data_IF_610744785639
#
_entry.id   IF_610744785639
#
_cell.length_a   1.000
_cell.length_b   1.000
_cell.length_c   1.000
_cell.angle_alpha   90.00
_cell.angle_beta   90.00
_cell.angle_gamma   90.00
#
_symmetry.space_group_name_H-M   'P 1'
#
loop_
_entity.id
_entity.type
_entity.pdbx_description
1 polymer ?
#
# COMPACT_ATOMS: atom_id res chain seq x y z
N UNK A 1 -10.43 -21.44 18.57
CA UNK A 1 -9.87 -21.70 16.69
C UNK A 1 -10.98 -20.83 16.12
N UNK A 2 -10.50 -19.52 15.35
CA UNK A 2 -11.53 -18.93 14.55
C UNK A 2 -10.96 -19.74 13.15
N UNK A 3 -12.18 -20.25 12.42
CA UNK A 3 -12.04 -20.57 11.00
C UNK A 3 -12.44 -20.09 10.13
N UNK A 4 -11.87 -20.13 8.87
CA UNK A 4 -12.86 -19.00 8.45
C UNK A 4 -11.60 -17.74 7.38
N UNK A 5 -12.52 -16.85 6.36
CA UNK A 5 -11.70 -15.87 5.41
C UNK A 5 -12.29 -14.60 6.63
N UNK A 6 -10.76 -13.98 6.51
CA UNK A 6 -11.14 -12.39 7.55
C UNK A 6 -11.51 -11.34 6.41
N UNK A 7 -11.15 -9.91 7.10
CA UNK A 7 -11.86 -8.77 6.11
C UNK A 7 -11.01 -7.83 6.53
N UNK A 8 -9.87 -7.76 5.90
CA UNK A 8 -9.21 -6.16 7.29
C UNK A 8 -10.08 -5.40 7.16
N UNK A 9 -10.04 -4.31 8.17
CA UNK A 9 -10.82 -3.45 8.69
C UNK A 9 -10.39 -2.15 8.92
N UNK A 10 -9.54 -1.63 10.02
CA UNK A 10 -8.70 -0.47 10.17
C UNK A 10 -7.48 -0.68 9.74
N UNK A 11 -7.21 0.49 9.35
CA UNK A 11 -5.67 0.16 8.65
C UNK A 11 -5.30 1.95 8.58
N UNK A 12 -3.68 2.19 9.04
CA UNK A 12 -2.91 3.22 9.21
C UNK A 12 -1.88 3.33 7.69
N UNK A 13 -1.19 4.31 7.49
CA UNK A 13 -0.86 4.41 6.36
C UNK A 13 0.64 5.27 6.79
N UNK A 14 1.85 4.96 6.81
CA UNK A 14 3.35 4.65 7.16
C UNK A 14 4.09 4.95 5.61
N UNK A 15 5.28 5.60 5.57
CA UNK A 15 6.29 5.78 5.86
C UNK A 15 7.47 5.67 6.39
N UNK A 16 8.72 5.11 5.86
CA UNK A 16 9.91 4.85 6.25
C UNK A 16 11.41 4.85 5.67
N UNK A 17 12.34 5.13 6.19
CA UNK A 17 13.39 4.98 5.74
C UNK A 17 14.65 4.93 6.17
N UNK A 18 16.11 4.47 5.96
CA UNK A 18 16.75 3.74 6.66
C UNK A 18 18.21 3.28 5.94
N UNK A 19 19.07 3.95 6.48
CA UNK A 19 20.73 3.45 6.56
C UNK A 19 21.38 2.82 7.44
N UNK A 20 22.37 1.70 6.50
CA UNK A 20 23.04 1.03 7.58
C UNK A 20 24.39 0.98 6.90
N UNK A 21 25.58 1.01 7.53
CA UNK A 21 27.43 0.58 6.80
C UNK A 21 26.76 -0.75 6.91
N UNK A 22 27.86 -1.08 5.70
CA UNK A 22 28.25 -2.64 5.73
C UNK A 22 28.67 -3.31 7.25
N UNK A 23 27.68 -4.21 7.43
CA UNK A 23 27.82 -5.17 8.34
C UNK A 23 29.30 -5.79 8.20
N UNK A 24 29.28 -6.99 9.10
CA UNK A 24 30.48 -7.78 8.39
C UNK A 24 30.61 -8.40 7.44
N UNK A 25 31.18 -8.91 6.66
CA UNK A 25 31.10 -9.32 5.08
C UNK A 25 30.68 -10.08 5.36
N UNK A 26 29.64 -9.89 3.57
CA UNK A 26 29.03 -10.23 2.64
C UNK A 26 27.67 -10.74 3.37
N UNK A 27 27.41 -9.97 4.65
CA UNK A 27 25.74 -9.24 5.03
C UNK A 27 25.59 -8.07 3.91
N UNK A 28 24.61 -8.21 2.92
CA UNK A 28 23.80 -7.41 2.42
C UNK A 28 22.83 -6.46 3.56
N UNK A 29 22.21 -5.52 2.88
CA UNK A 29 21.93 -4.30 3.07
C UNK A 29 20.29 -4.88 4.24
N UNK A 30 19.52 -6.14 3.84
CA UNK A 30 18.33 -6.59 4.25
C UNK A 30 18.13 -6.28 5.76
N UNK A 31 19.04 -6.73 6.93
CA UNK A 31 18.54 -6.29 8.47
C UNK A 31 18.92 -4.74 8.52
N UNK A 32 20.28 -4.24 8.23
CA UNK A 32 20.56 -3.17 8.82
C UNK A 32 19.71 -1.82 8.66
N UNK A 33 19.54 -1.50 7.10
CA UNK A 33 18.91 -0.44 6.23
C UNK A 33 17.47 -0.43 6.04
N UNK A 34 16.67 -1.52 6.23
CA UNK A 34 15.27 -1.92 6.12
C UNK A 34 14.94 -1.84 7.76
N UNK A 35 15.68 -2.75 8.60
CA UNK A 35 15.37 -2.65 10.16
C UNK A 35 15.22 -0.94 10.70
N UNK A 36 15.87 -0.24 10.07
CA UNK A 36 15.97 1.29 10.26
C UNK A 36 14.81 1.71 9.54
N UNK A 37 14.27 1.69 8.00
CA UNK A 37 13.84 1.81 7.84
C UNK A 37 12.16 1.90 8.79
N UNK A 38 11.86 0.33 8.88
CA UNK A 38 10.87 0.27 9.53
C UNK A 38 10.69 0.70 10.68
N UNK A 39 12.09 0.67 11.77
CA UNK A 39 11.79 1.79 12.81
C UNK A 39 11.27 3.40 12.68
N UNK A 40 11.62 3.82 10.99
CA UNK A 40 11.08 4.97 11.14
C UNK A 40 9.82 4.94 10.63
N UNK A 41 9.12 4.07 10.29
CA UNK A 41 7.57 3.96 9.97
C UNK A 41 7.18 3.66 11.23
N UNK A 42 7.72 3.44 12.55
CA UNK A 42 6.82 2.93 13.61
C UNK A 42 6.94 1.26 13.76
N UNK A 43 7.05 0.65 12.98
CA UNK A 43 6.61 -1.10 12.55
C UNK A 43 7.86 -2.09 12.86
N UNK A 44 9.02 -1.88 13.33
CA UNK A 44 10.00 -2.28 13.70
C UNK A 44 9.64 -3.69 14.45
N UNK A 45 8.84 -3.81 15.69
CA UNK A 45 8.30 -4.78 16.40
C UNK A 45 7.62 -5.68 15.80
N UNK A 46 7.19 -5.56 14.32
CA UNK A 46 6.13 -6.55 13.66
C UNK A 46 6.82 -7.84 12.60
N UNK A 47 6.13 -8.63 13.01
CA UNK A 47 6.11 -9.41 11.38
C UNK A 47 5.48 -8.52 10.29
N UNK A 48 5.88 -8.30 9.72
CA UNK A 48 5.54 -7.69 8.15
C UNK A 48 5.32 -8.65 7.48
N UNK A 49 3.89 -8.94 6.48
CA UNK A 49 3.31 -10.20 5.64
C UNK A 49 2.37 -8.99 4.59
N UNK A 50 3.03 -9.11 3.20
CA UNK A 50 2.09 -8.59 2.06
C UNK A 50 1.42 -9.34 1.51
N UNK A 51 0.20 -8.08 1.46
CA UNK A 51 -1.26 -8.22 1.18
C UNK A 51 -1.13 -7.67 -0.68
N UNK A 52 -1.92 -8.37 -1.66
CA UNK A 52 -2.05 -7.71 -2.65
C UNK A 52 -2.97 -6.28 -2.65
N UNK A 53 -2.81 -5.73 -3.70
CA UNK A 53 -4.08 -4.22 -3.98
C UNK A 53 -5.12 -3.94 -3.31
N UNK A 54 -5.62 -4.59 -3.12
CA UNK A 54 -6.76 -4.77 -2.96
C UNK A 54 -8.01 -4.07 -1.41
N UNK A 55 -8.40 -3.22 -1.31
CA UNK A 55 -9.46 -2.57 0.09
C UNK A 55 -11.00 -2.77 0.09
N UNK A 56 -11.37 -3.44 1.11
CA UNK A 56 -12.07 -3.89 1.52
C UNK A 56 -13.12 -2.52 1.85
N UNK A 57 -14.45 -2.57 1.15
CA UNK A 57 -15.64 -1.72 1.21
C UNK A 57 -15.63 -1.69 2.84
N UNK A 58 -15.36 -1.97 3.75
CA UNK A 58 -15.52 -1.60 5.20
C UNK A 58 -14.30 -1.27 5.58
N UNK A 59 -13.82 -1.10 4.86
CA UNK A 59 -12.30 -0.63 5.46
C UNK A 59 -12.26 0.43 5.67
N UNK A 60 -11.09 1.24 6.80
CA UNK A 60 -11.13 2.36 7.37
C UNK A 60 -10.39 2.86 7.77
N UNK A 61 -9.74 3.95 7.55
CA UNK A 61 -8.64 4.74 7.41
C UNK A 61 -8.83 5.17 8.99
N UNK A 62 -7.44 4.75 9.72
CA UNK A 62 -7.42 5.84 10.80
C UNK A 62 -6.12 6.27 11.14
N UNK A 63 -6.20 7.64 12.26
CA UNK A 63 -4.68 7.73 12.18
C UNK A 63 -3.51 6.80 12.55
N UNK A 64 -2.09 7.36 12.25
CA UNK A 64 -1.03 6.85 12.07
C UNK A 64 -0.58 6.06 14.03
N UNK A 65 -1.32 7.51 14.73
CA UNK A 65 -0.65 7.50 15.70
C UNK A 65 -1.69 6.23 16.73
N UNK A 66 -3.09 6.62 16.45
CA UNK A 66 -3.85 5.64 16.68
C UNK A 66 -3.45 3.80 16.18
N UNK A 67 -3.02 3.76 15.27
CA UNK A 67 -2.84 2.38 15.04
C UNK A 67 -1.61 1.99 15.37
N UNK A 68 -0.26 2.66 15.77
CA UNK A 68 0.84 2.43 16.80
C UNK A 68 0.44 2.29 17.64
N UNK A 69 -0.76 2.51 18.79
CA UNK A 69 -1.32 2.48 19.99
C UNK A 69 -1.29 0.85 19.96
N UNK A 70 -1.84 0.41 19.27
CA UNK A 70 -2.44 -0.89 19.17
C UNK A 70 -1.58 -1.92 18.92
N UNK A 71 -0.58 -1.67 18.34
CA UNK A 71 0.83 -3.10 17.69
C UNK A 71 1.27 -3.46 19.12
N UNK A 72 1.44 -4.43 18.90
CA UNK A 72 1.91 -5.19 20.20
C UNK A 72 3.39 -5.98 19.32
N UNK A 73 4.30 -6.05 20.29
CA UNK A 73 6.08 -6.87 20.26
C UNK A 73 5.71 -8.13 19.54
N UNK A 74 6.30 -8.30 18.11
CA UNK A 74 5.97 -9.76 17.65
C UNK A 74 4.29 -9.97 17.11
N UNK A 75 3.69 -9.00 16.92
CA UNK A 75 2.27 -9.00 16.11
C UNK A 75 2.50 -9.03 14.78
N UNK A 76 2.14 -9.67 14.07
CA UNK A 76 1.94 -10.09 12.21
C UNK A 76 1.02 -8.39 12.14
N UNK A 77 2.11 -8.03 11.41
CA UNK A 77 1.38 -6.47 10.71
C UNK A 77 1.30 -6.96 9.40
N UNK A 78 0.05 -7.27 8.83
CA UNK A 78 -0.46 -7.27 7.22
C UNK A 78 -0.21 -5.92 6.91
N UNK A 79 0.28 -5.65 5.49
CA UNK A 79 0.03 -4.51 4.80
C UNK A 79 0.47 -4.55 3.48
N UNK A 80 -0.06 -3.57 2.95
CA UNK A 80 0.11 -3.39 1.20
C UNK A 80 1.18 -2.36 1.16
N UNK A 81 2.39 -2.68 0.42
CA UNK A 81 3.31 -1.86 0.60
C UNK A 81 4.30 -1.72 -0.27
N UNK A 82 5.10 -0.91 -0.92
CA UNK A 82 5.68 -0.73 -1.78
C UNK A 82 7.60 -0.70 -0.66
N UNK A 83 8.92 -0.84 -1.45
CA UNK A 83 10.12 -1.13 -0.54
C UNK A 83 10.96 -0.99 -1.93
N UNK A 84 11.71 0.18 -1.50
CA UNK A 84 13.11 -0.15 -2.64
C UNK A 84 14.06 -0.09 -1.71
N UNK A 85 15.18 -0.58 -2.26
CA UNK A 85 16.75 -0.50 -1.39
C UNK A 85 18.07 -0.17 -2.71
N UNK A 86 18.83 0.04 -2.05
CA UNK A 86 19.89 0.59 -2.78
C UNK A 86 21.64 0.62 -2.38
N UNK A 87 22.34 0.93 -2.95
CA UNK A 87 23.56 1.37 -2.90
C UNK A 87 23.94 2.49 -2.24
N UNK A 88 25.50 3.18 -2.02
CA UNK A 88 25.74 4.16 -1.47
C UNK A 88 26.16 4.93 -2.86
N UNK A 89 25.07 6.11 -3.28
CA UNK A 89 25.11 6.96 -3.99
C UNK A 89 23.75 7.29 -4.62
N UNK A 90 23.14 5.92 -4.44
CA UNK A 90 21.49 5.94 -5.07
C UNK A 90 20.49 6.69 -4.70
N UNK A 91 19.70 7.22 -5.66
CA UNK A 91 18.78 7.52 -5.14
C UNK A 91 17.31 6.29 -5.37
N UNK A 92 16.69 6.21 -4.25
CA UNK A 92 15.59 5.10 -4.13
C UNK A 92 14.39 5.59 -3.37
N UNK A 93 13.05 5.02 -4.09
CA UNK A 93 11.79 6.19 -3.63
C UNK A 93 10.91 4.55 -3.59
N UNK A 94 10.14 4.62 -2.52
CA UNK A 94 8.81 3.95 -2.62
C UNK A 94 7.10 4.91 -2.17
N UNK A 95 6.40 4.63 -3.01
CA UNK A 95 5.14 4.89 -2.84
C UNK A 95 4.30 3.70 -2.91
N UNK A 96 3.04 4.49 -1.77
CA UNK A 96 1.35 3.54 -2.34
C UNK A 96 0.33 4.66 -2.55
N UNK A 97 -0.11 4.60 -3.16
CA UNK A 97 -1.40 5.06 -3.64
C UNK A 97 -2.99 4.41 -3.79
N UNK A 98 -3.79 4.87 -2.58
CA UNK A 98 -5.02 4.61 -3.26
C UNK A 98 -5.76 5.11 -3.93
N UNK A 99 -7.15 4.46 -4.35
CA UNK A 99 -8.14 4.40 -5.23
C UNK A 99 -9.42 4.02 -5.01
N UNK A 100 -10.51 5.03 -5.02
CA UNK A 100 -11.93 4.12 -4.44
C UNK A 100 -12.22 4.13 -5.63
N UNK A 101 -13.28 3.04 -5.39
CA UNK A 101 -13.76 2.92 -6.74
C UNK A 101 -16.06 2.75 -6.59
N UNK A 102 -16.05 3.38 -7.56
CA UNK A 102 -17.88 3.65 -7.25
C UNK A 102 -18.63 2.58 -8.35
N UNK A 103 -19.84 2.93 -8.20
CA UNK A 103 -20.27 2.35 -9.94
C UNK A 103 -21.28 3.27 -10.03
N UNK A 104 -21.91 3.32 -11.42
CA UNK A 104 -22.19 4.01 -11.94
C UNK A 104 -24.16 4.41 -11.55
N UNK A 105 -24.44 4.35 -10.33
CA UNK A 105 -25.29 4.50 -9.14
C UNK A 105 -24.47 5.44 -7.97
N UNK A 106 -23.30 5.67 -7.79
CA UNK A 106 -22.24 6.70 -6.75
C UNK A 106 -22.36 5.01 -5.58
N UNK A 107 -22.60 4.10 -6.14
CA UNK A 107 -21.82 3.06 -4.87
C UNK A 107 -20.74 2.70 -4.54
N UNK A 108 -20.34 2.84 -3.20
CA UNK A 108 -18.77 2.71 -3.18
C UNK A 108 -18.57 1.07 -3.29
N UNK A 109 -17.78 0.70 -3.68
CA UNK A 109 -17.45 -0.88 -4.77
C UNK A 109 -16.02 -1.66 -3.60
N UNK A 110 -15.34 -0.55 -2.81
CA UNK A 110 -14.47 -0.91 -2.49
C UNK A 110 -13.01 -0.12 -3.08
N UNK A 111 -11.70 -0.55 -2.54
CA UNK A 111 -10.73 0.31 -3.58
C UNK A 111 -9.47 -0.68 -3.87
N UNK A 112 -8.82 0.02 -4.57
CA UNK A 112 -7.40 -0.36 -4.89
C UNK A 112 -5.97 0.20 -3.99
N UNK A 113 -5.27 -0.46 -3.60
CA UNK A 113 -3.97 0.43 -3.76
C UNK A 113 -3.04 -0.07 -4.42
N UNK A 114 -2.05 0.81 -5.08
CA UNK A 114 -1.02 1.05 -6.41
C UNK A 114 0.30 1.01 -5.32
N UNK A 115 1.57 0.62 -5.84
CA UNK A 115 2.91 0.04 -5.10
C UNK A 115 3.33 0.72 -6.23
N UNK A 116 4.65 1.82 -6.12
CA UNK A 116 6.08 2.13 -6.55
C UNK A 116 7.32 2.03 -5.70
N UNK A 117 8.13 1.03 -6.15
CA UNK A 117 9.84 1.11 -5.97
C UNK A 117 10.32 1.26 -6.98
N UNK A 118 10.74 2.17 -6.43
CA UNK A 118 12.35 2.51 -7.95
C UNK A 118 13.19 3.73 -7.35
N UNK A 119 13.34 4.74 -8.70
CA UNK A 119 14.64 5.57 -7.96
C UNK A 119 13.66 6.63 -8.94
N UNK A 120 12.58 6.93 -8.58
CA UNK A 120 11.89 7.97 -9.43
C UNK A 120 11.78 9.06 -8.50
N UNK A 121 11.31 10.41 -8.93
CA UNK A 121 10.80 11.65 -7.86
C UNK A 121 9.57 11.30 -7.64
N UNK A 122 8.79 11.96 -6.47
CA UNK A 122 7.23 12.00 -6.68
C UNK A 122 6.91 12.45 -7.40
N UNK A 123 7.07 12.85 -8.50
CA UNK A 123 6.21 12.71 -9.91
C UNK A 123 6.28 12.17 -10.68
N UNK A 124 7.35 11.08 -11.23
CA UNK A 124 7.38 10.37 -11.61
C UNK A 124 6.66 9.03 -10.75
N UNK A 125 6.82 8.95 -9.36
CA UNK A 125 5.86 7.84 -8.89
C UNK A 125 4.35 8.21 -8.91
N UNK A 126 4.06 9.32 -9.41
CA UNK A 126 2.50 9.33 -9.40
C UNK A 126 2.54 9.47 -10.82
N UNK A 127 3.01 9.75 -12.09
CA UNK A 127 2.96 9.12 -13.39
C UNK A 127 2.75 7.42 -13.25
N UNK A 128 3.82 6.90 -12.87
CA UNK A 128 4.03 5.34 -12.99
C UNK A 128 2.28 4.63 -12.33
N UNK A 129 2.33 5.16 -11.32
CA UNK A 129 1.12 4.61 -10.31
C UNK A 129 -0.33 5.32 -11.03
N UNK A 130 -0.37 6.08 -11.85
CA UNK A 130 -1.43 6.41 -13.25
C UNK A 130 -1.71 5.62 -13.92
N UNK A 131 -0.46 5.12 -14.45
CA UNK A 131 -0.19 4.08 -15.68
C UNK A 131 -0.56 2.64 -15.29
N UNK A 132 -0.12 2.72 -14.15
CA UNK A 132 -0.74 0.90 -13.31
C UNK A 132 -2.03 1.31 -13.26
N UNK A 133 -2.65 2.25 -12.69
CA UNK A 133 -3.76 2.17 -12.39
C UNK A 133 -4.82 1.96 -13.43
N UNK A 134 -4.58 2.66 -14.74
CA UNK A 134 -5.31 2.35 -16.07
C UNK A 134 -5.12 1.38 -16.00
N UNK A 135 -3.75 0.58 -16.21
CA UNK A 135 -3.97 -1.04 -17.10
C UNK A 135 -4.67 -2.12 -16.04
N UNK A 136 -5.21 -1.66 -14.96
CA UNK A 136 -5.42 -2.62 -13.46
C UNK A 136 -6.82 -2.43 -13.94
N UNK A 137 -7.52 -1.53 -13.88
CA UNK A 137 -9.08 -1.20 -14.05
C UNK A 137 -9.54 -1.59 -15.53
N UNK A 138 -8.54 -1.31 -16.73
CA UNK A 138 -9.38 -2.49 -17.95
C UNK A 138 -9.11 -3.96 -17.31
N UNK A 139 -7.97 -4.33 -16.92
CA UNK A 139 -7.94 -5.85 -16.52
C UNK A 139 -8.95 -6.44 -15.83
N UNK A 140 -9.71 -5.25 -14.70
CA UNK A 140 -10.38 -5.67 -13.58
C UNK A 140 -11.89 -5.83 -14.48
N UNK A 141 -11.91 -4.84 -15.78
CA UNK A 141 -12.99 -5.50 -16.78
C UNK A 141 -14.24 -3.62 -16.41
N UNK A 142 -13.74 -2.52 -15.77
CA UNK A 142 -14.21 -1.83 -15.02
C UNK A 142 -14.29 -0.76 -16.24
N UNK A 143 -13.64 -1.00 -18.01
CA UNK A 143 -13.51 0.13 -18.51
C UNK A 143 -12.55 0.42 -18.80
N UNK A 144 -12.40 1.37 -20.43
CA UNK A 144 -11.09 1.96 -20.32
C UNK A 144 -11.34 3.35 -19.37
N UNK A 145 -10.56 4.26 -19.07
CA UNK A 145 -10.00 6.18 -18.82
C UNK A 145 -9.80 6.26 -20.15
N UNK A 146 -10.53 7.20 -21.43
CA UNK A 146 -10.14 7.47 -22.76
C UNK A 146 -9.36 8.78 -22.54
N UNK A 147 -9.08 9.47 -21.62
CA UNK A 147 -8.08 10.37 -21.57
C UNK A 147 -6.62 9.64 -20.09
N UNK A 148 -5.47 10.95 -19.86
CA UNK A 148 -4.63 10.33 -18.62
C UNK A 148 -5.42 10.49 -17.85
N UNK A 149 -4.94 9.66 -16.75
CA UNK A 149 -5.67 9.67 -15.44
C UNK A 149 -5.33 10.86 -14.70
N UNK A 150 -6.26 11.10 -13.86
CA UNK A 150 -5.79 12.86 -12.92
C UNK A 150 -5.40 12.12 -11.71
N UNK A 151 -4.46 12.08 -11.06
CA UNK A 151 -4.18 11.77 -10.17
C UNK A 151 -5.20 13.00 -8.79
N UNK A 152 -5.69 12.58 -7.61
CA UNK A 152 -6.62 13.74 -7.27
C UNK A 152 -7.39 14.58 -7.33
N UNK A 153 -8.26 13.89 -8.24
CA UNK A 153 -9.36 13.91 -9.58
C UNK A 153 -10.29 12.75 -9.54
N UNK A 154 -11.82 13.30 -9.55
CA UNK A 154 -12.64 12.14 -10.64
C UNK A 154 -12.40 11.26 -11.51
N UNK A 155 -12.05 10.64 -12.27
CA UNK A 155 -11.76 9.92 -13.27
C UNK A 155 -13.38 9.18 -13.65
N UNK A 156 -13.97 9.18 -15.11
CA UNK A 156 -14.59 8.35 -15.20
C UNK A 156 -14.35 7.70 -16.40
N UNK A 157 -14.70 5.98 -16.29
CA UNK A 157 -14.77 5.26 -17.20
C UNK A 157 -15.95 4.84 -18.28
N UNK A 158 -15.48 4.20 -19.39
CA UNK A 158 -16.61 4.10 -20.36
C UNK A 158 -17.42 3.14 -20.06
N UNK A 159 -17.55 2.48 -19.11
CA UNK A 159 -18.21 1.83 -18.26
C UNK A 159 -19.33 2.48 -17.35
N UNK A 160 -18.88 3.63 -17.10
CA UNK A 160 -19.76 4.53 -16.45
C UNK A 160 -19.15 4.21 -14.46
N UNK A 161 -18.20 3.81 -14.36
CA UNK A 161 -17.45 3.99 -13.35
C UNK A 161 -16.98 5.08 -12.75
N UNK A 162 -16.95 5.67 -11.40
CA UNK A 162 -16.25 6.74 -10.58
C UNK A 162 -14.95 6.01 -10.16
N UNK A 163 -13.90 6.78 -10.36
CA UNK A 163 -12.89 6.65 -9.58
C UNK A 163 -11.76 7.51 -9.25
N UNK A 164 -11.60 7.46 -7.54
CA UNK A 164 -10.60 8.61 -6.87
C UNK A 164 -9.38 8.13 -6.68
N UNK A 165 -8.65 8.30 -7.64
CA UNK A 165 -7.04 8.20 -6.78
C UNK A 165 -6.58 9.43 -6.27
N UNK A 166 -5.78 8.94 -5.37
CA UNK A 166 -4.74 9.89 -4.41
C UNK A 166 -5.68 9.72 -3.35
N UNK A 167 -6.79 9.63 -3.00
CA UNK A 167 -7.36 9.96 -1.48
C UNK A 167 -6.34 9.61 -0.08
N UNK A 168 -5.51 8.52 -0.42
CA UNK A 168 -3.97 8.47 0.40
C UNK A 168 -3.18 8.19 -0.77
N UNK A 169 -2.13 9.04 -0.39
CA UNK A 169 -0.45 9.07 -1.20
C UNK A 169 0.62 8.92 -0.07
N UNK A 170 1.15 8.13 -0.22
CA UNK A 170 2.62 8.16 0.81
C UNK A 170 3.24 7.74 -0.38
N UNK A 171 4.70 8.35 0.25
CA UNK A 171 5.96 8.45 -0.86
C UNK A 171 7.13 9.07 0.31
N UNK A 172 7.98 7.87 0.01
CA UNK A 172 9.24 8.41 0.45
C UNK A 172 10.86 8.36 -0.14
N UNK A 173 11.46 9.24 -0.30
CA UNK A 173 12.79 8.31 -0.42
C UNK A 173 14.16 9.16 0.34
N UNK A 174 15.08 8.27 -0.29
CA UNK A 174 16.70 8.49 0.29
C UNK A 174 17.55 8.50 -0.77
N UNK A 175 18.61 9.54 -0.60
CA UNK A 175 19.66 9.77 -1.59
C UNK A 175 20.74 8.88 -0.27
N UNK A 176 20.97 7.62 -0.51
CA UNK A 176 21.72 6.75 -0.18
C UNK A 176 23.57 7.23 -0.01
N UNK A 177 23.60 7.68 1.90
CA UNK A 177 25.06 8.30 1.61
C UNK A 177 25.74 6.68 2.44
N UNK A 178 25.58 5.98 3.24
CA UNK A 178 26.06 4.55 3.86
C UNK A 178 26.18 3.88 3.00
N UNK A 179 26.88 2.53 3.23
CA UNK A 179 27.03 1.33 2.27
C UNK A 179 25.02 0.71 1.60
N UNK A 180 24.30 0.83 2.46
CA UNK A 180 23.41 -0.05 2.01
C UNK A 180 21.43 1.30 2.86
N UNK A 181 20.77 1.09 1.70
CA UNK A 181 19.54 2.36 2.01
C UNK A 181 18.39 1.25 1.55
N UNK A 182 17.30 1.89 2.08
CA UNK A 182 15.62 1.47 2.41
C UNK A 182 14.73 2.46 3.09
N UNK A 183 13.87 2.58 2.00
CA UNK A 183 12.62 3.13 1.39
C UNK A 183 11.42 2.17 1.85
N UNK A 184 10.63 2.57 2.42
CA UNK A 184 9.70 1.76 3.02
C UNK A 184 8.22 2.52 2.20
N UNK A 185 7.15 2.44 2.56
CA UNK A 185 5.91 3.15 2.14
C UNK A 185 4.70 1.90 2.15
N UNK A 186 3.63 2.20 3.24
CA UNK A 186 2.76 0.87 3.04
C UNK A 186 1.19 1.60 3.51
N UNK A 187 0.33 0.82 3.75
CA UNK A 187 -0.80 0.91 4.70
C UNK A 187 -0.94 -0.64 5.26
N UNK A 188 -0.34 -0.42 6.81
CA UNK A 188 -0.53 -1.46 7.67
C UNK A 188 -2.45 -1.49 8.61
N UNK A 189 -2.64 -3.08 8.23
CA UNK A 189 -3.68 -3.13 9.04
C UNK A 189 -3.57 -3.77 10.32
N UNK A 190 -4.40 -3.03 11.32
CA UNK A 190 -4.06 -2.87 13.15
C UNK A 190 -6.03 -4.24 13.24
N UNK A 191 -6.66 -4.07 12.35
CA UNK A 191 -8.18 -5.12 12.94
C UNK A 191 -8.51 -5.95 11.63
N UNK A 192 -9.52 -6.73 11.99
CA UNK A 192 -10.10 -7.81 11.08
C UNK A 192 -11.32 -8.18 11.52
N UNK A 193 -12.28 -8.01 10.40
CA UNK A 193 -13.45 -8.71 10.61
C UNK A 193 -14.03 -9.72 10.33
N UNK A 194 -14.80 -10.71 10.55
CA UNK A 194 -14.77 -11.85 10.86
C UNK A 194 -16.13 -12.51 10.16
N UNK A 195 -16.60 -12.31 8.87
CA UNK A 195 -18.01 -12.89 7.93
C UNK A 195 -18.85 -13.34 9.18
N UNK A 196 -20.06 -13.15 9.35
CA UNK A 196 -20.81 -14.34 10.30
C UNK A 196 -21.15 -15.17 9.47
N UNK A 197 -21.49 -16.79 9.92
CA UNK A 197 -21.86 -17.98 8.68
C UNK A 197 -23.27 -17.46 8.33
N UNK A 198 -24.32 -16.91 8.66
CA UNK A 198 -25.46 -16.05 7.97
C UNK A 198 -25.32 -15.53 6.42
N UNK A 199 -24.34 -15.39 6.32
CA UNK A 199 -23.91 -14.58 4.77
C UNK A 199 -23.39 -15.59 3.69
N UNK A 200 -23.53 -17.03 4.07
CA UNK A 200 -22.70 -17.69 3.02
C UNK A 200 -23.70 -17.93 1.87
N UNK A 201 -24.51 -17.41 1.77
CA UNK A 201 -25.42 -17.81 0.74
C UNK A 201 -25.65 -16.51 -0.21
N UNK A 202 -25.14 -16.65 -1.25
CA UNK A 202 -24.75 -15.49 -2.38
C UNK A 202 -23.65 -15.50 -3.04
N UNK A 203 -22.58 -16.86 -3.36
CA UNK A 203 -22.38 -17.06 -4.56
C UNK A 203 -22.87 -17.95 -5.73
N UNK A 204 -24.22 -17.33 -6.24
CA UNK A 204 -24.50 -17.80 -7.45
C UNK A 204 -23.52 -17.48 -8.46
N UNK A 205 -23.29 -18.70 -8.76
CA UNK A 205 -22.44 -18.31 -10.15
C UNK A 205 -23.01 -17.36 -11.38
N UNK A 206 -21.79 -16.54 -11.67
CA UNK A 206 -22.21 -16.33 -13.40
C UNK A 206 -20.81 -15.92 -13.86
#
# INVERSE_FOLDING_TARGET
MILGNRIPYEYFATSGKGESEAGSKGLKYETGSYDAALTDAGIENCNVIEYTSVIPTSAKLIPKEEGLKRIRWGEVMECIKAQSNGDKGSFISAAVMTTDVYDHKNKYLGGFALEYSGSGTKEEALKSLATSLKGLIERRGYGLIDNKVEIFKDNKTSKGYILHPGKIFVYDSLHVKKEHGSVFAALCWVSHKFPSSKNSKTRKNK
#
